data_IF_014015429092
#
_entry.id   IF_014015429092
#
_cell.length_a   1.000
_cell.length_b   1.000
_cell.length_c   1.000
_cell.angle_alpha   90.00
_cell.angle_beta   90.00
_cell.angle_gamma   90.00
#
_symmetry.space_group_name_H-M   'P 1'
#
loop_
_entity.id
_entity.type
_entity.pdbx_description
1 polymer ?
#
# COMPACT_ATOMS: atom_id res chain seq x y z
N UNK A 1 -17.19 3.55 -4.01
CA UNK A 1 -15.82 3.23 -3.79
C UNK A 1 -15.93 1.71 -5.17
N UNK A 2 -14.57 1.61 -5.61
CA UNK A 2 -14.77 -0.19 -6.11
C UNK A 2 -14.14 -1.30 -4.93
N UNK A 3 -15.38 -2.51 -4.35
CA UNK A 3 -14.88 -3.27 -3.64
C UNK A 3 -14.08 -4.62 -4.58
N UNK A 4 -13.07 -4.96 -4.46
CA UNK A 4 -12.80 -5.94 -5.28
C UNK A 4 -13.23 -7.21 -3.54
N UNK A 5 -14.06 -8.03 -5.02
CA UNK A 5 -14.99 -9.41 -4.43
C UNK A 5 -14.04 -10.26 -4.68
N UNK A 6 -13.77 -11.43 -3.48
CA UNK A 6 -12.84 -12.51 -3.25
C UNK A 6 -13.67 -13.49 -2.67
N UNK A 7 -14.26 -13.93 -3.52
CA UNK A 7 -15.09 -15.19 -3.21
C UNK A 7 -14.87 -16.44 -3.04
N UNK A 8 -13.65 -16.48 -4.29
CA UNK A 8 -13.46 -18.25 -4.84
C UNK A 8 -11.91 -18.20 -4.67
N UNK A 9 -11.54 -19.13 -4.46
CA UNK A 9 -9.66 -19.84 -4.58
C UNK A 9 -8.98 -19.11 -5.92
N UNK A 10 -9.81 -18.37 -7.02
CA UNK A 10 -9.37 -17.79 -7.83
C UNK A 10 -8.92 -16.48 -7.84
N UNK A 11 -9.86 -15.81 -6.59
CA UNK A 11 -9.10 -14.60 -6.28
C UNK A 11 -7.91 -14.37 -6.32
N UNK A 12 -7.31 -15.60 -5.57
CA UNK A 12 -5.91 -15.56 -5.30
C UNK A 12 -5.33 -14.64 -6.56
N UNK A 13 -5.95 -14.56 -8.14
CA UNK A 13 -5.20 -14.49 -9.31
C UNK A 13 -5.83 -13.25 -9.58
N UNK A 14 -6.29 -12.93 -9.07
CA UNK A 14 -6.69 -11.24 -9.48
C UNK A 14 -5.92 -10.54 -9.57
N UNK A 15 -5.84 -9.59 -10.75
CA UNK A 15 -4.89 -8.75 -10.92
C UNK A 15 -4.34 -7.88 -9.83
N UNK A 16 -5.39 -7.25 -8.74
CA UNK A 16 -5.33 -6.06 -8.05
C UNK A 16 -4.27 -7.23 -6.57
N UNK A 17 -4.91 -8.33 -6.18
CA UNK A 17 -4.09 -9.15 -5.17
C UNK A 17 -2.75 -9.53 -5.76
N UNK A 18 -2.39 -10.05 -7.08
CA UNK A 18 -1.45 -10.18 -7.86
C UNK A 18 -0.44 -9.12 -7.25
N UNK A 19 -0.81 -7.61 -7.84
CA UNK A 19 0.06 -6.38 -7.98
C UNK A 19 0.33 -6.05 -6.69
N UNK A 20 -0.86 -6.89 -5.32
CA UNK A 20 -0.19 -6.00 -4.44
C UNK A 20 0.82 -7.11 -3.53
N UNK A 21 0.65 -8.08 -3.83
CA UNK A 21 2.03 -9.11 -3.24
C UNK A 21 3.44 -8.89 -3.74
N UNK A 22 3.36 -8.67 -5.32
CA UNK A 22 4.60 -8.08 -6.14
C UNK A 22 5.29 -6.86 -5.53
N UNK A 23 3.98 -5.19 -5.17
CA UNK A 23 5.15 -4.61 -5.07
C UNK A 23 5.13 -4.23 -3.08
N UNK A 24 4.66 -5.38 -2.60
CA UNK A 24 4.95 -5.45 -0.98
C UNK A 24 6.34 -5.67 -1.08
N UNK A 25 7.06 -6.28 -1.92
CA UNK A 25 8.88 -6.32 -2.43
C UNK A 25 9.26 -5.27 -1.91
N UNK A 26 8.58 -3.52 -2.39
CA UNK A 26 9.13 -2.78 -2.19
C UNK A 26 8.84 -2.02 -0.72
N UNK A 27 8.21 -2.61 0.08
CA UNK A 27 7.62 -2.73 1.67
C UNK A 27 8.59 -3.01 2.49
N UNK A 28 8.79 -2.54 3.78
CA UNK A 28 9.98 -3.27 4.61
C UNK A 28 9.65 -2.98 5.84
N UNK A 29 9.57 -4.23 6.91
CA UNK A 29 9.41 -3.44 8.69
C UNK A 29 10.07 -2.76 9.06
N UNK A 30 9.66 -1.66 10.26
CA UNK A 30 10.36 -0.82 11.16
C UNK A 30 10.53 -1.39 12.53
N UNK A 31 11.73 -1.11 12.84
CA UNK A 31 11.68 -1.73 14.27
C UNK A 31 13.20 -3.05 14.52
N UNK A 32 12.81 -3.63 15.87
CA UNK A 32 13.15 -4.69 15.41
C UNK A 32 12.76 -6.16 15.46
N UNK A 33 11.37 -5.75 15.73
CA UNK A 33 10.12 -7.40 15.88
C UNK A 33 8.90 -7.05 14.74
N UNK A 34 8.69 -7.68 14.20
CA UNK A 34 7.00 -7.93 13.68
C UNK A 34 6.18 -8.43 14.37
N UNK A 35 5.12 -8.02 14.86
CA UNK A 35 3.91 -8.89 15.62
C UNK A 35 3.20 -9.18 14.38
N UNK A 36 2.97 -10.61 14.36
CA UNK A 36 2.06 -10.99 12.77
C UNK A 36 0.02 -11.20 13.32
N UNK A 37 -0.70 -10.67 13.06
CA UNK A 37 -1.98 -10.66 13.13
C UNK A 37 -2.71 -11.13 12.21
N UNK A 38 -3.70 -12.00 12.98
CA UNK A 38 -4.57 -12.52 11.66
C UNK A 38 -5.85 -11.34 11.01
N UNK A 39 -5.89 -11.39 10.08
CA UNK A 39 -7.03 -10.34 9.40
C UNK A 39 -8.41 -10.44 9.92
N UNK A 40 -9.74 -9.42 9.89
CA UNK A 40 -10.80 -9.27 9.98
C UNK A 40 -11.51 -8.51 9.05
N UNK A 41 -13.24 -9.28 9.27
CA UNK A 41 -14.26 -8.70 7.81
C UNK A 41 -14.15 -7.17 7.77
N UNK A 42 -14.13 -6.53 9.16
CA UNK A 42 -14.28 -4.91 8.96
C UNK A 42 -12.81 -4.31 8.64
N UNK A 43 -13.25 -3.24 7.56
CA UNK A 43 -11.41 -2.70 7.24
C UNK A 43 -12.13 -1.05 7.48
N UNK A 44 -11.04 -0.37 7.67
CA UNK A 44 -9.54 -0.57 7.97
C UNK A 44 -9.43 -1.67 9.41
N UNK A 45 -8.40 -2.68 8.84
CA UNK A 45 -8.60 -3.67 10.31
C UNK A 45 -8.42 -2.91 11.89
N UNK A 46 -8.13 -1.81 11.76
CA UNK A 46 -7.38 -1.32 12.99
C UNK A 46 -8.98 -1.22 13.79
N UNK A 47 -9.83 -0.67 13.15
CA UNK A 47 -11.52 -0.30 12.96
C UNK A 47 -12.01 -2.02 13.99
N UNK A 48 -11.27 -2.60 13.54
CA UNK A 48 -12.55 -4.19 13.95
C UNK A 48 -12.63 -4.26 15.54
N UNK A 49 -13.13 -5.10 16.14
CA UNK A 49 -13.50 -5.48 17.59
C UNK A 49 -12.05 -6.36 17.77
N UNK A 50 -11.80 -7.22 17.15
CA UNK A 50 -10.46 -7.75 17.73
C UNK A 50 -9.54 -7.00 17.41
N UNK A 51 -9.05 -6.42 16.71
CA UNK A 51 -8.02 -5.07 16.61
C UNK A 51 -7.65 -4.55 17.49
N UNK A 52 -8.79 -3.85 17.97
CA UNK A 52 -8.69 -3.18 19.01
C UNK A 52 -8.54 -4.11 20.54
N UNK A 53 -8.56 -5.43 20.26
CA UNK A 53 -8.30 -6.10 21.63
C UNK A 53 -6.54 -6.26 21.51
N UNK A 54 -6.09 -6.10 20.14
CA UNK A 54 -4.66 -6.20 20.37
C UNK A 54 -3.83 -5.25 20.30
N UNK A 55 -4.15 -4.05 20.10
CA UNK A 55 -3.56 -2.59 19.80
C UNK A 55 -3.04 -2.10 21.28
N UNK A 56 -3.88 -2.05 22.61
CA UNK A 56 -3.62 -2.38 24.16
C UNK A 56 -1.70 -2.43 24.11
N UNK A 57 -1.39 -4.14 23.80
CA UNK A 57 -0.26 -4.30 23.54
C UNK A 57 0.24 -4.28 22.72
N UNK A 58 0.15 -4.42 21.47
CA UNK A 58 1.19 -4.17 19.89
C UNK A 58 1.63 -2.73 19.59
N UNK A 59 0.76 -1.61 20.02
CA UNK A 59 0.59 -0.46 19.71
C UNK A 59 2.26 -0.07 19.81
N UNK A 60 3.03 0.48 19.00
CA UNK A 60 4.07 1.04 18.44
C UNK A 60 5.04 0.40 17.93
N UNK A 61 5.27 -0.96 17.89
CA UNK A 61 5.62 -1.89 17.24
C UNK A 61 4.58 -2.69 15.65
N UNK A 62 5.53 -2.69 14.94
CA UNK A 62 5.65 -2.80 13.68
C UNK A 62 4.59 -4.12 13.52
N UNK A 63 3.53 -4.14 13.12
CA UNK A 63 2.56 -5.24 12.52
C UNK A 63 1.96 -5.57 11.42
N UNK A 64 1.92 -6.65 10.96
CA UNK A 64 2.08 -7.79 9.76
C UNK A 64 0.62 -7.89 9.85
N UNK A 65 -0.52 -7.86 9.19
CA UNK A 65 -2.11 -8.71 9.19
C UNK A 65 -1.91 -9.45 8.15
N UNK A 66 -1.91 -10.74 8.10
CA UNK A 66 -1.96 -11.89 7.36
C UNK A 66 -3.21 -11.84 6.75
N UNK A 67 -3.87 -12.03 5.41
CA UNK A 67 -4.78 -11.63 5.13
C UNK A 67 -4.61 -12.89 3.88
N UNK A 68 -6.13 -13.38 3.16
CA UNK A 68 -6.24 -14.04 1.64
C UNK A 68 -7.26 -12.69 0.88
N UNK A 69 -7.18 -12.67 -0.62
CA UNK A 69 -6.02 -13.65 -1.22
C UNK A 69 -4.63 -12.06 -1.14
N UNK A 70 -4.13 -11.76 -0.38
CA UNK A 70 -3.32 -10.19 -0.13
C UNK A 70 -2.13 -10.38 0.11
N UNK A 71 -1.95 -11.44 0.57
CA UNK A 71 -1.01 -12.30 1.40
C UNK A 71 -0.63 -11.52 3.01
N UNK A 72 -0.21 -10.34 2.62
CA UNK A 72 0.64 -9.63 4.01
C UNK A 72 0.23 -8.37 3.91
N UNK A 73 -0.77 -7.14 4.77
CA UNK A 73 -1.21 -6.06 4.93
C UNK A 73 0.08 -5.44 5.84
N UNK A 74 1.47 -4.73 5.86
CA UNK A 74 1.62 -3.50 7.26
C UNK A 74 0.37 -3.13 7.61
N UNK A 75 0.56 -2.36 8.66
CA UNK A 75 -0.14 -1.88 9.32
C UNK A 75 -0.28 -0.09 8.43
N UNK A 76 0.78 0.35 8.79
CA UNK A 76 0.63 1.42 7.91
C UNK A 76 0.20 1.54 6.31
N UNK A 77 -0.55 0.54 5.49
CA UNK A 77 -1.08 0.40 4.58
C UNK A 77 -2.46 0.16 4.86
N UNK A 78 -3.22 -0.26 5.78
CA UNK A 78 -4.41 -0.53 5.63
C UNK A 78 -5.84 0.41 5.47
N UNK A 79 -5.24 1.51 5.03
CA UNK A 79 -6.11 2.12 4.20
C UNK A 79 -5.88 2.44 2.74
N UNK A 80 -5.03 2.10 2.63
CA UNK A 80 -4.54 1.90 1.18
C UNK A 80 -4.96 0.91 0.30
N UNK A 81 -5.83 1.17 -1.01
CA UNK A 81 -6.57 0.22 -1.81
C UNK A 81 -5.12 -0.51 -2.62
N UNK A 82 -5.73 -1.74 -2.40
CA UNK A 82 -7.31 -3.00 -2.10
C UNK A 82 -7.38 -2.96 -0.91
N UNK A 83 -6.58 -3.27 0.09
CA UNK A 83 -6.94 -3.47 1.89
C UNK A 83 -8.00 -3.20 1.81
N UNK A 84 -8.26 -1.79 1.84
CA UNK A 84 -9.37 -0.80 2.72
C UNK A 84 -10.80 -1.68 1.85
N UNK A 85 -10.77 -1.95 0.62
CA UNK A 85 -11.72 -2.15 0.36
C UNK A 85 -11.89 -3.61 -0.75
N UNK A 86 -11.76 -4.42 0.31
CA UNK A 86 -12.45 -6.17 -0.30
C UNK A 86 -13.29 -6.56 0.27
N UNK A 87 -13.88 -7.84 -0.21
CA UNK A 87 -14.67 -8.64 0.33
C UNK A 87 -14.69 -9.83 0.19
N UNK A 88 -14.46 -10.72 1.33
CA UNK A 88 -14.12 -12.35 1.29
C UNK A 88 -14.93 -13.13 2.04
N UNK A 89 -14.97 -14.13 1.51
CA UNK A 89 -15.66 -14.81 2.07
C UNK A 89 -14.93 -15.37 3.30
N UNK A 90 -15.45 -15.51 4.56
CA UNK A 90 -15.02 -15.58 5.63
C UNK A 90 -15.07 -17.72 6.04
N UNK A 91 -14.56 -18.22 4.86
CA UNK A 91 -14.29 -19.61 4.76
C UNK A 91 -13.49 -19.87 6.13
N UNK A 92 -13.29 -20.66 6.77
CA UNK A 92 -12.25 -21.25 7.89
C UNK A 92 -11.06 -21.83 7.49
N UNK A 93 -11.25 -22.76 6.68
CA UNK A 93 -10.39 -23.91 5.66
C UNK A 93 -9.48 -22.80 4.72
N UNK A 94 -8.13 -22.57 4.76
CA UNK A 94 -7.17 -22.39 3.84
C UNK A 94 -6.70 -23.29 3.06
N UNK A 95 -7.28 -23.29 1.59
CA UNK A 95 -6.26 -24.05 0.59
C UNK A 95 -5.00 -24.65 1.01
N UNK A 96 -4.15 -25.05 0.39
CA UNK A 96 -2.88 -25.46 -0.35
C UNK A 96 -2.25 -24.32 -0.77
N UNK A 97 -2.93 -23.43 -1.69
CA UNK A 97 -1.96 -22.39 -2.22
C UNK A 97 -1.79 -21.21 -1.49
N UNK A 98 -3.70 -21.05 -1.04
CA UNK A 98 -3.71 -19.59 0.07
C UNK A 98 -2.29 -19.71 1.00
N UNK A 99 -2.27 -21.02 1.60
CA UNK A 99 -0.73 -21.09 2.54
C UNK A 99 0.17 -20.43 1.59
N UNK A 100 0.70 -21.45 0.79
CA UNK A 100 1.90 -21.03 0.14
C UNK A 100 1.81 -19.97 -0.65
N UNK A 101 0.93 -18.84 -0.77
CA UNK A 101 1.26 -17.82 -1.47
C UNK A 101 1.99 -16.76 -0.11
N UNK A 102 0.66 -17.01 0.61
CA UNK A 102 0.64 -15.81 1.74
C UNK A 102 1.91 -15.86 2.86
N UNK A 103 2.27 -17.50 2.81
CA UNK A 103 3.54 -17.45 3.67
C UNK A 103 4.80 -16.95 3.02
N UNK A 104 5.01 -17.26 1.49
CA UNK A 104 5.80 -16.82 0.33
C UNK A 104 6.21 -15.19 0.40
N UNK A 105 4.59 -14.46 0.66
CA UNK A 105 4.96 -13.26 0.81
C UNK A 105 4.89 -12.50 1.77
N UNK A 106 5.22 -13.69 2.86
CA UNK A 106 5.08 -13.11 4.65
C UNK A 106 6.72 -13.21 4.61
N UNK A 107 7.10 -14.62 4.44
CA UNK A 107 8.41 -14.57 4.50
C UNK A 107 9.42 -13.42 3.68
N UNK A 108 9.33 -13.31 2.62
CA UNK A 108 9.88 -11.98 2.00
C UNK A 108 9.60 -10.58 2.22
N UNK A 109 8.07 -10.58 3.41
CA UNK A 109 8.31 -8.98 3.94
C UNK A 109 8.81 -8.83 5.27
N UNK A 110 8.91 -10.42 5.99
CA UNK A 110 9.54 -9.99 7.35
C UNK A 110 10.94 -10.68 7.16
N UNK A 111 12.00 -11.03 6.23
CA UNK A 111 12.96 -11.14 6.21
C UNK A 111 13.46 -11.32 7.68
N UNK A 112 14.66 -11.02 8.06
CA UNK A 112 15.22 -11.43 8.99
C UNK A 112 15.06 -10.71 10.52
N UNK A 113 13.97 -10.27 10.39
CA UNK A 113 13.16 -9.34 12.01
C UNK A 113 12.70 -10.88 12.95
N UNK A 114 12.54 -10.50 13.81
CA UNK A 114 12.21 -11.34 14.80
C UNK A 114 10.46 -11.20 14.74
N UNK A 115 9.75 -12.23 15.25
CA UNK A 115 8.40 -12.24 14.58
C UNK A 115 7.48 -12.93 16.27
N UNK A 116 6.59 -12.48 16.55
CA UNK A 116 5.85 -12.65 17.78
C UNK A 116 4.64 -13.25 16.66
N UNK A 117 4.11 -14.16 16.30
CA UNK A 117 2.91 -14.59 15.85
C UNK A 117 1.70 -14.73 16.76
N UNK A 118 0.82 -14.10 16.43
CA UNK A 118 -0.33 -14.08 17.52
C UNK A 118 -1.37 -13.76 16.33
N UNK A 119 -1.49 -15.56 15.90
CA UNK A 119 -2.64 -15.89 15.07
C UNK A 119 -3.13 -17.22 15.09
N UNK A 120 -3.63 -18.05 14.43
CA UNK A 120 -4.93 -19.25 15.01
C UNK A 120 -5.41 -19.75 13.94
N UNK A 121 -5.61 -21.01 13.53
CA UNK A 121 -6.32 -21.91 12.29
C UNK A 121 -5.16 -21.58 11.01
N UNK A 122 -5.61 -21.39 9.75
CA UNK A 122 -4.95 -21.41 8.35
C UNK A 122 -3.55 -19.77 8.94
N UNK A 123 -3.98 -19.45 9.37
CA UNK A 123 -3.18 -18.13 9.76
C UNK A 123 -1.71 -18.62 10.69
N UNK A 124 -2.15 -19.63 11.63
CA UNK A 124 -1.58 -20.70 12.27
C UNK A 124 -0.48 -21.34 11.75
N UNK A 125 -0.96 -21.91 10.67
CA UNK A 125 -0.30 -22.31 9.12
C UNK A 125 0.66 -22.36 8.60
N UNK A 126 0.20 -21.33 8.43
CA UNK A 126 1.04 -20.29 7.48
C UNK A 126 2.51 -19.76 8.16
N UNK A 127 2.43 -19.32 9.37
CA UNK A 127 2.99 -18.61 10.28
C UNK A 127 4.49 -20.00 10.50
N UNK A 128 3.75 -21.11 10.75
CA UNK A 128 4.50 -22.27 11.59
C UNK A 128 5.44 -23.26 10.10
N UNK A 129 5.02 -23.15 8.76
CA UNK A 129 5.62 -23.64 7.34
C UNK A 129 6.64 -22.41 6.96
N UNK A 130 6.39 -21.45 7.42
CA UNK A 130 7.33 -20.26 6.71
C UNK A 130 8.08 -19.35 7.31
N UNK A 131 7.90 -19.61 9.13
CA UNK A 131 8.27 -18.78 10.17
C UNK A 131 8.64 -20.16 11.10
N UNK A 132 8.99 -20.81 11.06
CA UNK A 132 9.09 -21.91 12.61
C UNK A 132 9.75 -21.57 13.72
N UNK A 133 10.64 -20.87 13.55
CA UNK A 133 11.33 -20.00 14.04
C UNK A 133 10.47 -18.65 15.24
N UNK A 134 9.32 -18.55 15.27
CA UNK A 134 8.71 -17.51 15.56
C UNK A 134 8.10 -17.91 16.84
N UNK A 135 8.19 -16.30 17.73
CA UNK A 135 7.29 -16.69 19.35
C UNK A 135 5.23 -16.87 19.06
N UNK A 136 5.09 -18.10 19.52
CA UNK A 136 3.66 -18.45 18.93
C UNK A 136 3.42 -18.13 20.38
N UNK A 137 2.10 -16.59 20.13
CA UNK A 137 1.66 -16.38 21.32
C UNK A 137 0.07 -16.82 21.70
N UNK A 138 -0.39 -17.49 20.73
CA UNK A 138 -1.80 -18.26 20.74
C UNK A 138 -1.71 -19.58 20.74
N UNK A 139 -2.14 -20.64 21.88
CA UNK A 139 -2.37 -21.52 22.34
C UNK A 139 -3.53 -22.40 22.32
N UNK A 140 -4.71 -21.29 22.56
CA UNK A 140 -6.21 -22.11 22.78
C UNK A 140 -6.90 -22.15 21.20
N UNK A 141 -5.98 -21.77 20.20
CA UNK A 141 -6.57 -21.30 19.15
C UNK A 141 -7.82 -20.16 18.91
N UNK A 142 -7.51 -18.99 19.93
CA UNK A 142 -8.60 -18.10 20.51
C UNK A 142 -7.53 -16.56 20.42
N UNK A 143 -7.32 -16.13 19.14
CA UNK A 143 -6.36 -15.00 19.77
C UNK A 143 -6.94 -13.89 20.15
N UNK A 144 -8.08 -13.68 20.55
CA UNK A 144 -8.53 -12.74 21.80
C UNK A 144 -8.87 -13.29 23.57
N UNK A 145 -8.39 -14.47 23.25
CA UNK A 145 -8.86 -14.64 24.50
C UNK A 145 -8.18 -14.44 25.73
N UNK A 146 -8.28 -14.28 27.06
CA UNK A 146 -7.84 -13.85 28.10
C UNK A 146 -5.80 -14.35 28.10
N UNK A 147 -5.94 -15.64 27.81
CA UNK A 147 -4.83 -15.85 27.81
C UNK A 147 -3.55 -15.53 27.14
N UNK A 148 -4.32 -16.14 25.53
CA UNK A 148 -3.30 -15.61 24.13
C UNK A 148 -2.87 -13.67 24.48
N UNK A 149 -3.89 -13.07 25.01
CA UNK A 149 -4.25 -12.01 25.40
C UNK A 149 -2.84 -11.42 26.40
N UNK A 150 -2.79 -12.27 27.18
CA UNK A 150 -1.66 -12.21 28.55
C UNK A 150 -0.10 -12.70 27.93
N UNK A 151 -0.29 -14.14 27.22
CA UNK A 151 0.96 -14.08 26.27
C UNK A 151 1.41 -12.94 25.06
N UNK A 152 0.74 -12.61 24.63
CA UNK A 152 1.37 -11.22 23.54
C UNK A 152 1.91 -10.22 24.48
N UNK A 153 1.25 -9.67 25.52
CA UNK A 153 1.45 -8.29 26.40
C UNK A 153 2.71 -8.87 26.90
N UNK A 154 3.43 -10.28 27.61
CA UNK A 154 4.45 -10.71 28.04
C UNK A 154 5.87 -10.75 27.39
N UNK A 155 5.53 -11.22 25.67
CA UNK A 155 5.95 -11.30 24.65
C UNK A 155 7.06 -10.20 24.18
N UNK A 156 5.45 -9.20 23.86
CA UNK A 156 5.97 -7.48 23.02
C UNK A 156 6.82 -6.82 24.48
N UNK A 157 6.32 -7.14 25.68
CA UNK A 157 7.66 -6.09 26.55
C UNK A 157 8.88 -6.27 26.60
N UNK A 158 9.57 -7.04 25.74
CA UNK A 158 10.68 -7.12 25.74
C UNK A 158 11.23 -6.71 24.91
N UNK A 159 10.44 -5.83 23.91
CA UNK A 159 11.12 -5.10 22.90
C UNK A 159 10.82 -3.51 22.93
N UNK A 160 11.50 -2.81 22.05
CA UNK A 160 10.99 -1.32 22.21
C UNK A 160 10.12 -0.58 21.00
N UNK A 161 9.34 0.66 22.04
CA UNK A 161 7.87 0.83 20.69
C UNK A 161 8.84 1.97 19.78
N UNK A 162 8.43 2.05 18.85
CA UNK A 162 8.86 3.06 17.77
C UNK A 162 7.91 4.11 17.98
N UNK A 163 8.79 4.97 18.05
CA UNK A 163 8.45 6.53 17.80
C UNK A 163 7.74 7.10 16.78
N UNK A 164 6.83 7.92 17.09
CA UNK A 164 5.87 8.52 15.87
C UNK A 164 6.49 9.09 14.75
N UNK A 165 7.22 10.02 15.23
CA UNK A 165 8.36 10.49 14.38
C UNK A 165 9.13 9.60 13.20
N UNK A 166 9.30 8.24 13.38
CA UNK A 166 9.86 7.70 12.66
C UNK A 166 8.46 7.15 11.55
N UNK A 167 7.66 6.36 12.54
CA UNK A 167 6.65 5.51 12.28
C UNK A 167 5.61 6.48 11.18
N UNK A 168 5.47 8.14 10.88
CA UNK A 168 4.88 8.98 10.15
C UNK A 168 5.46 8.90 8.94
N UNK A 169 7.05 8.90 8.77
CA UNK A 169 7.81 9.53 7.69
C UNK A 169 7.24 7.69 6.61
N UNK A 170 7.67 6.68 7.79
CA UNK A 170 7.80 5.36 7.05
C UNK A 170 6.30 4.84 6.26
N UNK A 171 5.66 5.19 7.14
CA UNK A 171 3.86 5.06 6.36
C UNK A 171 3.70 5.81 5.30
N UNK A 172 4.49 7.11 4.94
CA UNK A 172 4.26 8.24 4.05
C UNK A 172 4.99 7.78 2.72
N UNK A 173 6.00 6.98 2.99
CA UNK A 173 7.03 6.46 1.92
C UNK A 173 6.35 5.33 1.50
N UNK A 174 6.33 3.94 2.04
CA UNK A 174 5.50 2.69 2.07
C UNK A 174 4.19 3.22 1.00
N UNK A 175 3.30 4.18 1.39
CA UNK A 175 2.52 4.16 0.59
C UNK A 175 3.30 4.95 -0.63
N UNK A 176 4.07 5.83 -1.36
CA UNK A 176 4.54 6.22 -1.96
C UNK A 176 5.41 4.89 -3.17
N UNK A 177 6.02 4.48 -2.41
CA UNK A 177 6.47 3.02 -3.04
C UNK A 177 5.81 1.83 -3.48
N UNK A 178 4.77 2.13 -2.87
CA UNK A 178 3.52 1.10 -3.72
C UNK A 178 2.53 1.87 -4.74
N UNK A 179 2.51 2.74 -4.58
CA UNK A 179 1.87 3.94 -5.84
C UNK A 179 2.24 3.80 -6.67
N UNK A 180 3.93 4.13 -6.77
CA UNK A 180 4.54 4.54 -7.71
C UNK A 180 5.71 3.59 -8.36
N UNK A 181 6.00 2.35 -7.87
CA UNK A 181 6.75 0.64 -8.22
C UNK A 181 8.00 0.92 -7.88
N UNK A 182 8.27 1.92 -7.11
CA UNK A 182 9.88 2.36 -7.12
C UNK A 182 10.24 2.18 -5.62
N UNK A 183 11.76 1.96 -4.94
CA UNK A 183 12.28 2.71 -3.66
C UNK A 183 12.19 4.40 -4.17
N UNK A 184 12.74 4.64 -5.01
CA UNK A 184 12.96 5.95 -5.30
C UNK A 184 11.77 7.28 -5.32
N UNK A 185 10.69 6.04 -4.55
CA UNK A 185 9.25 7.42 -4.21
C UNK A 185 9.31 7.69 -2.84
N UNK A 186 10.01 7.30 -2.36
CA UNK A 186 10.73 8.06 -1.03
C UNK A 186 10.75 9.72 -1.11
N UNK A 187 11.34 9.76 -2.21
CA UNK A 187 11.68 11.39 -2.70
C UNK A 187 10.14 12.39 -2.35
N UNK A 188 9.31 11.47 -3.09
CA UNK A 188 7.81 12.37 -2.74
C UNK A 188 7.86 12.74 -1.40
N UNK A 189 8.63 12.26 -0.23
CA UNK A 189 8.29 12.45 1.12
C UNK A 189 9.53 13.12 2.12
N UNK A 190 10.33 14.27 1.28
CA UNK A 190 10.97 14.86 1.94
C UNK A 190 11.39 14.92 3.19
N UNK A 191 12.75 14.82 4.28
CA UNK A 191 12.32 15.07 5.72
C UNK A 191 12.14 15.89 5.90
N UNK A 192 12.11 17.29 5.34
CA UNK A 192 11.43 18.72 6.13
C UNK A 192 9.39 19.11 5.78
N UNK A 193 8.92 17.78 5.47
CA UNK A 193 7.77 17.77 5.05
C UNK A 193 6.77 18.22 6.20
N UNK A 194 5.63 18.54 5.77
CA UNK A 194 4.60 18.86 6.71
C UNK A 194 3.20 18.56 6.25
N UNK A 195 2.25 17.85 6.99
CA UNK A 195 0.45 16.96 6.91
C UNK A 195 -0.18 18.54 6.88
N UNK A 196 -0.67 18.94 6.38
CA UNK A 196 -2.11 19.72 6.55
C UNK A 196 -3.15 19.20 6.13
N UNK A 197 -4.69 19.04 7.01
CA UNK A 197 -5.81 18.64 6.93
C UNK A 197 -5.82 17.30 7.90
N UNK A 198 -7.48 17.01 8.13
CA UNK A 198 -7.63 15.91 8.68
C UNK A 198 -8.11 15.46 8.25
N UNK A 199 -8.99 14.88 7.46
CA UNK A 199 -9.23 13.71 6.09
C UNK A 199 -8.02 13.31 4.77
N UNK A 200 -8.50 14.04 4.06
CA UNK A 200 -7.24 14.26 2.88
C UNK A 200 -6.48 15.02 3.57
N UNK A 201 -5.06 14.35 3.92
CA UNK A 201 -3.75 15.26 3.98
C UNK A 201 -3.18 15.88 2.90
N UNK A 202 -2.66 16.80 2.87
CA UNK A 202 -1.80 17.47 2.31
C UNK A 202 -0.43 17.57 2.53
N UNK A 203 0.42 17.16 1.67
CA UNK A 203 2.02 17.15 1.64
C UNK A 203 2.65 17.84 1.30
N UNK A 204 3.27 18.81 2.15
CA UNK A 204 4.02 20.32 1.94
C UNK A 204 5.11 19.82 2.25
N UNK A 205 5.96 21.27 1.41
CA UNK A 205 6.87 21.34 1.70
C UNK A 205 7.69 23.10 1.57
N UNK A 206 7.37 23.83 2.81
CA UNK A 206 7.43 24.78 2.88
C UNK A 206 6.20 25.07 2.58
N UNK A 207 5.78 25.95 1.66
CA UNK A 207 4.46 26.00 1.39
C UNK A 207 4.15 25.72 0.05
N UNK A 208 4.76 25.11 -0.66
CA UNK A 208 4.43 24.23 -1.61
C UNK A 208 3.88 22.94 -1.71
N UNK A 209 3.10 22.33 -2.05
CA UNK A 209 2.02 21.14 -1.86
C UNK A 209 2.07 20.80 -3.13
N UNK A 210 3.31 19.25 -2.61
CA UNK A 210 3.67 18.27 -3.22
C UNK A 210 2.34 17.09 -3.73
N UNK A 211 1.68 17.07 -2.88
CA UNK A 211 0.73 15.91 -2.89
C UNK A 211 -0.56 16.08 -2.44
N UNK A 212 -1.83 15.51 -2.43
CA UNK A 212 -2.92 15.19 -1.47
C UNK A 212 -3.18 13.72 -1.24
N UNK A 213 -2.55 13.38 -0.08
CA UNK A 213 -2.85 11.31 0.54
C UNK A 213 -4.63 11.77 0.57
N UNK A 214 -5.40 11.39 -0.11
CA UNK A 214 -7.05 10.78 0.04
C UNK A 214 -6.97 9.95 1.22
N UNK A 215 -7.80 9.92 1.88
CA UNK A 215 -8.43 8.83 3.16
C UNK A 215 -9.83 8.24 2.58
N UNK A 216 -10.07 8.27 1.55
CA UNK A 216 -10.98 7.29 0.94
C UNK A 216 -10.43 5.87 -0.13
N UNK A 217 -8.81 6.25 -0.18
CA UNK A 217 -8.04 5.70 -1.24
C UNK A 217 -6.93 5.12 -0.61
N UNK A 218 -6.32 5.86 0.47
CA UNK A 218 -4.95 5.73 1.11
C UNK A 218 -4.06 5.89 -0.35
N UNK A 219 -4.08 7.10 -1.20
CA UNK A 219 -3.56 6.93 -2.12
C UNK A 219 -2.85 8.54 -2.77
N UNK A 220 -1.86 8.95 -3.14
CA UNK A 220 -1.34 9.87 -3.55
C UNK A 220 -2.46 10.74 -4.73
N UNK A 221 -2.95 11.58 -4.86
CA UNK A 221 -2.37 12.49 -6.18
C UNK A 221 -1.61 13.76 -6.09
N UNK A 222 -1.06 13.59 -7.52
CA UNK A 222 -0.08 14.81 -7.19
C UNK A 222 -0.69 16.09 -8.01
N UNK A 223 0.46 17.05 -6.68
CA UNK A 223 0.22 18.67 -7.36
C UNK A 223 1.71 18.89 -8.29
N UNK A 224 2.20 20.23 -9.04
CA UNK A 224 3.04 20.02 -9.88
C UNK A 224 3.88 19.72 -9.40
N UNK A 225 4.52 20.27 -7.98
CA UNK A 225 5.37 19.71 -7.15
C UNK A 225 5.97 18.42 -7.43
N UNK A 226 4.89 17.24 -6.32
CA UNK A 226 5.05 16.13 -7.48
C UNK A 226 4.88 15.33 -7.96
N UNK A 227 4.64 16.21 -8.92
CA UNK A 227 4.96 15.73 -10.58
C UNK A 227 6.19 16.27 -11.06
N UNK A 228 7.32 17.29 -10.47
CA UNK A 228 8.78 17.63 -11.17
C UNK A 228 9.37 16.08 -10.16
N UNK A 229 9.47 15.83 -8.85
CA UNK A 229 9.83 14.87 -8.23
C UNK A 229 9.54 13.53 -8.98
N UNK A 230 8.37 13.18 -9.48
CA UNK A 230 7.91 12.31 -9.75
C UNK A 230 8.64 11.74 -11.38
N UNK A 231 8.99 13.04 -12.15
CA UNK A 231 9.61 13.19 -13.26
C UNK A 231 11.14 12.85 -13.24
N UNK A 232 11.66 13.44 -12.26
CA UNK A 232 12.91 13.07 -11.77
C UNK A 232 13.59 11.78 -11.24
N UNK A 233 12.64 11.40 -10.86
CA UNK A 233 12.39 9.74 -10.90
C UNK A 233 12.33 8.51 -11.91
N UNK A 234 11.74 9.59 -12.79
CA UNK A 234 11.92 8.64 -14.06
C UNK A 234 10.39 7.57 -14.41
N UNK A 235 9.46 8.07 -13.33
CA UNK A 235 8.32 7.04 -13.67
C UNK A 235 6.98 7.68 -13.85
N UNK A 236 6.06 7.23 -14.20
CA UNK A 236 4.94 7.71 -14.74
C UNK A 236 4.58 9.00 -15.42
N UNK A 237 5.84 9.32 -16.30
CA UNK A 237 5.23 10.05 -17.22
C UNK A 237 4.42 9.93 -18.89
N UNK A 238 4.22 10.96 -19.25
CA UNK A 238 3.14 11.10 -20.74
C UNK A 238 4.14 12.51 -21.29
N UNK A 239 4.77 12.20 -22.56
CA UNK A 239 5.29 13.15 -23.29
C UNK A 239 4.59 13.58 -24.53
N UNK A 240 4.00 14.91 -24.38
CA UNK A 240 3.36 16.11 -25.43
C UNK A 240 4.56 16.55 -26.17
N UNK A 241 4.06 16.89 -27.06
CA UNK A 241 5.05 18.10 -28.59
C UNK A 241 4.14 19.09 -28.11
N UNK A 242 2.52 19.30 -27.82
CA UNK A 242 1.66 20.61 -28.15
C UNK A 242 1.46 21.75 -26.75
N UNK A 243 1.02 22.85 -26.94
CA UNK A 243 0.88 23.10 -26.01
C UNK A 243 -0.84 22.64 -25.19
N UNK A 244 -0.63 22.49 -24.18
CA UNK A 244 -1.82 21.90 -23.67
C UNK A 244 -2.92 22.57 -22.78
N UNK A 245 -3.74 23.32 -23.47
CA UNK A 245 -4.63 24.33 -23.26
C UNK A 245 -6.25 23.59 -22.49
N UNK A 246 -6.18 22.41 -22.44
CA UNK A 246 -7.16 22.01 -21.40
C UNK A 246 -7.25 21.05 -20.51
N UNK A 247 -8.24 20.64 -20.12
CA UNK A 247 -7.99 19.63 -18.60
C UNK A 247 -8.30 17.89 -19.69
N UNK A 248 -8.47 18.08 -20.33
CA UNK A 248 -7.67 16.64 -21.56
C UNK A 248 -7.30 16.49 -22.10
N UNK A 249 -6.10 15.74 -22.15
CA UNK A 249 -5.02 15.00 -23.43
C UNK A 249 -5.48 13.96 -23.70
N UNK A 250 -6.04 13.76 -24.84
CA UNK A 250 -6.27 12.93 -25.99
C UNK A 250 -5.02 11.96 -26.72
N UNK A 251 -5.74 10.55 -26.80
CA UNK A 251 -4.56 9.69 -27.13
C UNK A 251 -3.40 10.17 -28.11
N UNK A 252 -4.08 10.77 -29.36
CA UNK A 252 -3.59 11.52 -30.24
C UNK A 252 -2.27 12.36 -29.75
N UNK A 253 -2.31 13.47 -29.39
CA UNK A 253 -1.89 14.31 -28.18
C UNK A 253 -0.44 13.55 -27.58
N UNK A 254 -0.44 12.25 -27.90
CA UNK A 254 0.86 11.65 -26.47
C UNK A 254 1.95 11.09 -27.87
N UNK A 255 3.20 11.86 -27.39
CA UNK A 255 3.98 11.20 -28.44
C UNK A 255 4.74 10.21 -28.01
N UNK A 256 4.56 9.85 -26.15
CA UNK A 256 5.12 8.43 -25.76
C UNK A 256 4.71 8.59 -24.59
N UNK A 257 4.54 7.29 -23.50
CA UNK A 257 4.19 7.15 -22.47
C UNK A 257 4.72 5.99 -21.57
N UNK A 258 5.21 6.20 -20.35
CA UNK A 258 5.64 4.77 -19.78
C UNK A 258 5.28 3.87 -19.41
N UNK A 259 5.55 2.84 -19.50
CA UNK A 259 5.08 1.76 -20.11
C UNK A 259 4.22 0.78 -18.67
N UNK A 260 4.41 1.13 -17.84
CA UNK A 260 3.58 0.66 -16.72
C UNK A 260 2.79 1.42 -16.25
N UNK A 261 2.41 2.34 -16.81
CA UNK A 261 1.29 3.16 -16.92
C UNK A 261 -0.17 2.34 -17.03
N UNK A 262 -1.03 2.47 -15.69
CA UNK A 262 -2.40 1.40 -16.07
C UNK A 262 -3.68 2.92 -15.75
N UNK A 263 -4.69 2.35 -16.08
CA UNK A 263 -5.70 3.08 -15.72
C UNK A 263 -6.20 3.35 -13.95
N UNK A 264 -5.88 4.41 -14.12
CA UNK A 264 -6.42 5.06 -12.77
C UNK A 264 -5.24 5.41 -12.19
N UNK A 265 -4.09 5.52 -12.81
CA UNK A 265 -2.52 5.94 -12.13
C UNK A 265 -2.54 7.36 -12.24
N UNK A 266 -1.73 8.04 -11.22
CA UNK A 266 -1.15 9.05 -11.33
C UNK A 266 -0.01 9.77 -12.14
N UNK A 267 -0.13 10.50 -13.28
CA UNK A 267 0.59 10.43 -13.99
C UNK A 267 1.09 12.22 -14.34
N UNK A 268 2.39 12.60 -14.70
CA UNK A 268 3.33 13.26 -14.96
C UNK A 268 3.08 13.75 -16.58
N UNK A 269 2.51 14.94 -16.58
CA UNK A 269 2.58 15.09 -18.27
C UNK A 269 4.20 16.35 -18.55
N UNK A 270 4.37 15.44 -19.46
CA UNK A 270 5.68 16.20 -19.71
C UNK A 270 5.98 17.18 -21.46
N UNK A 271 6.99 17.83 -21.51
CA UNK A 271 7.00 18.41 -23.11
C UNK A 271 8.47 18.40 -23.10
N UNK A 272 9.17 18.48 -23.91
CA UNK A 272 10.77 18.56 -23.81
C UNK A 272 11.58 18.22 -22.54
N UNK A 273 11.16 17.31 -21.76
CA UNK A 273 11.75 16.99 -20.23
C UNK A 273 11.11 17.19 -19.02
N UNK A 274 10.77 18.94 -19.47
CA UNK A 274 9.85 19.75 -18.72
C UNK A 274 8.52 19.59 -18.23
N UNK A 275 8.65 19.36 -16.31
CA UNK A 275 6.91 18.89 -16.27
C UNK A 275 5.68 20.18 -16.56
N UNK A 276 4.46 20.07 -17.41
CA UNK A 276 3.92 21.00 -17.45
C UNK A 276 2.50 20.29 -17.42
N UNK A 277 2.35 19.33 -16.48
CA UNK A 277 1.24 19.41 -15.64
C UNK A 277 1.19 18.06 -14.91
N UNK A 278 -0.03 17.41 -14.58
CA UNK A 278 -0.37 16.08 -13.55
C UNK A 278 -1.65 15.86 -13.70
N UNK A 279 -1.73 14.65 -13.87
CA UNK A 279 -3.32 14.06 -13.97
C UNK A 279 -3.84 12.64 -13.85
N UNK A 280 -4.62 12.06 -14.08
CA UNK A 280 -4.47 10.57 -13.68
C UNK A 280 -4.84 10.12 -15.19
N UNK A 281 -4.34 9.02 -15.22
CA UNK A 281 -4.76 7.92 -16.20
C UNK A 281 -5.74 7.21 -17.01
N UNK A 282 -6.14 7.63 -17.82
CA UNK A 282 -7.86 6.58 -18.14
C UNK A 282 -7.63 5.41 -19.37
N UNK A 283 -6.18 5.31 -19.63
CA UNK A 283 -6.15 4.30 -20.45
C UNK A 283 -4.64 3.91 -20.26
N UNK A 284 -3.83 2.69 -20.35
CA UNK A 284 -2.74 2.14 -20.43
C UNK A 284 -1.37 2.92 -21.21
N UNK A 285 -0.52 3.07 -20.92
CA UNK A 285 1.06 3.79 -21.69
C UNK A 285 0.85 3.29 -22.75
N UNK A 286 0.64 2.11 -23.07
CA UNK A 286 0.62 1.32 -24.47
C UNK A 286 -0.06 1.66 -25.41
N UNK A 287 -1.39 1.86 -25.06
CA UNK A 287 -2.67 2.58 -25.35
C UNK A 287 -2.87 3.95 -25.66
N UNK A 288 -2.08 4.65 -24.82
CA UNK A 288 -1.80 6.08 -24.92
C UNK A 288 -0.94 6.37 -26.05
N UNK A 289 0.11 5.67 -26.33
CA UNK A 289 0.97 5.91 -27.74
C UNK A 289 0.35 5.77 -29.09
N UNK A 290 -0.64 4.49 -28.65
CA UNK A 290 -0.85 3.58 -30.46
C UNK A 290 -2.33 4.54 -30.66
N UNK A 291 -2.58 5.12 -29.93
CA UNK A 291 -4.38 4.98 -29.63
C UNK A 291 -4.25 6.52 -30.85
N UNK A 292 -5.15 6.53 -31.70
CA UNK A 292 -5.72 7.18 -32.81
C UNK A 292 -6.80 7.82 -31.74
N UNK A 293 -7.43 7.34 -30.94
CA UNK A 293 -8.63 8.09 -30.30
C UNK A 293 -8.99 8.27 -28.67
N UNK A 294 -9.45 8.88 -28.34
CA UNK A 294 -9.62 8.12 -26.98
C UNK A 294 -9.05 9.18 -26.07
N UNK A 295 -9.73 9.17 -24.84
CA UNK A 295 -9.18 9.96 -23.35
C UNK A 295 -7.93 9.42 -23.11
N UNK A 296 -6.37 10.04 -23.22
CA UNK A 296 -5.39 9.44 -22.50
C UNK A 296 -5.89 9.95 -21.08
N UNK A 297 -5.83 10.85 -20.76
CA UNK A 297 -5.17 11.54 -19.31
C UNK A 297 -6.19 12.61 -19.16
N UNK A 298 -6.93 12.46 -18.16
CA UNK A 298 -7.46 13.77 -17.46
C UNK A 298 -6.66 14.30 -16.55
N UNK A 299 -6.43 15.93 -17.08
CA UNK A 299 -5.47 16.70 -16.31
C UNK A 299 -6.14 17.45 -15.24
N UNK A 300 -5.27 17.13 -14.01
CA UNK A 300 -6.02 17.79 -12.84
C UNK A 300 -5.11 19.40 -12.68
N UNK A 301 -3.73 19.45 -12.67
CA UNK A 301 -3.53 21.08 -12.69
C UNK A 301 -2.12 20.94 -13.96
N UNK A 302 -1.80 22.67 -14.80
CA UNK A 302 -0.66 22.45 -15.24
C UNK A 302 -0.01 24.01 -14.90
N UNK A 303 0.85 23.67 -15.23
CA UNK A 303 1.75 25.58 -15.50
C UNK A 303 1.17 25.84 -16.53
N UNK A 304 0.48 27.54 -16.26
CA UNK A 304 -0.31 28.45 -17.14
C UNK A 304 1.36 28.69 -18.07
#
# INVERSE_FOLDING_TARGET
>A
MIKVLCTTETSLNRPEARRWRERMKLLEPLGEVVVVLPCSMRKPYSASKSHHVFTPATKGLQEAILTSPFGVCPREMEQTYPIQSYDVSTVGDWSREEIKITGECLKEYIGDHEVIAHVAHGYLTVCQEYLPQATFTCQDGKTTSPESMNNLKNEVRKYSKLKSRARQPHMLRSIARYQFNTRDADELVPDDYRLRGRFDRRLMQGDEQIAVLHHNNGLYSLNIKGGVILNDIGVNWVEIDFDLKTNTLFAPGVVDAHPEIIPKDEVVIIRKGEVIGVGKAIMNGKEMKKGEKGVAVRVRHRLT
#
